data_IF_162767759479
#
_entry.id   IF_162767759479
#
_cell.length_a   1.000
_cell.length_b   1.000
_cell.length_c   1.000
_cell.angle_alpha   90.00
_cell.angle_beta   90.00
_cell.angle_gamma   90.00
#
_symmetry.space_group_name_H-M   'P 1'
#
loop_
_entity.id
_entity.type
_entity.pdbx_description
1 polymer ?
#
# COMPACT_ATOMS: atom_id res chain seq x y z
N UNK A 1 -14.92 3.90 -20.80
CA UNK A 1 -14.67 4.42 -21.73
C UNK A 1 -14.04 4.02 -22.46
N UNK A 2 -14.28 3.47 -23.81
CA UNK A 2 -13.24 2.15 -24.54
C UNK A 2 -12.06 3.09 -24.88
N UNK A 3 -10.71 2.25 -24.73
CA UNK A 3 -9.34 2.91 -25.16
C UNK A 3 -8.87 2.07 -26.10
N UNK A 4 -8.01 2.51 -26.89
CA UNK A 4 -7.33 1.67 -27.83
C UNK A 4 -5.58 1.33 -27.21
N UNK A 5 -5.52 -0.05 -27.50
CA UNK A 5 -3.80 -0.36 -27.12
C UNK A 5 -3.21 -0.38 -27.77
N UNK A 6 -2.47 -0.07 -28.55
CA UNK A 6 -0.99 -0.35 -29.62
C UNK A 6 -0.28 -1.48 -29.49
N UNK A 7 -0.18 -2.01 -30.42
CA UNK A 7 1.15 -2.96 -30.31
C UNK A 7 2.35 -2.93 -29.41
N UNK A 8 3.08 -3.43 -28.36
CA UNK A 8 3.96 -3.36 -27.45
C UNK A 8 3.52 -3.92 -26.27
N UNK A 9 4.14 -3.44 -25.06
CA UNK A 9 4.43 -3.82 -23.65
C UNK A 9 3.59 -2.88 -23.02
N UNK A 10 1.87 -3.68 -22.56
CA UNK A 10 1.85 -2.77 -21.80
C UNK A 10 1.04 -3.32 -19.92
N UNK A 11 1.15 -2.56 -19.22
CA UNK A 11 1.16 -2.82 -17.87
C UNK A 11 -0.12 -2.07 -17.71
N UNK A 12 -1.25 -3.28 -16.87
CA UNK A 12 -2.52 -2.68 -16.71
C UNK A 12 -2.79 -3.64 -14.77
N UNK A 13 -3.52 -2.34 -14.17
CA UNK A 13 -3.80 -3.54 -12.97
C UNK A 13 -5.36 -3.30 -12.88
N UNK A 14 -6.29 -3.90 -12.58
CA UNK A 14 -7.14 -3.99 -11.99
C UNK A 14 -7.94 -3.46 -10.40
N UNK A 15 -8.69 -2.45 -11.15
CA UNK A 15 -9.36 -1.95 -9.87
C UNK A 15 -9.93 -2.37 -8.69
N UNK A 16 -10.41 -3.75 -9.86
CA UNK A 16 -12.03 -4.12 -9.59
C UNK A 16 -11.47 -5.16 -7.61
N UNK A 17 -12.45 -5.29 -7.24
CA UNK A 17 -12.76 -5.75 -5.78
C UNK A 17 -13.48 -7.70 -6.15
N UNK A 18 -13.97 -7.61 -7.15
CA UNK A 18 -14.23 -8.84 -7.55
C UNK A 18 -13.22 -9.15 -8.57
N UNK A 19 -13.51 -10.75 -8.80
CA UNK A 19 -12.35 -11.65 -9.73
C UNK A 19 -12.99 -11.37 -11.05
N UNK A 20 -12.02 -11.30 -11.90
CA UNK A 20 -12.44 -10.85 -13.30
C UNK A 20 -11.73 -12.49 -14.30
N UNK A 21 -12.12 -12.30 -15.58
CA UNK A 21 -11.61 -13.45 -16.06
C UNK A 21 -11.02 -12.70 -17.64
N UNK A 22 -9.91 -13.24 -18.50
CA UNK A 22 -9.86 -12.68 -19.63
C UNK A 22 -10.65 -12.50 -20.60
N UNK A 23 -11.77 -13.30 -20.89
CA UNK A 23 -13.42 -13.09 -21.51
C UNK A 23 -13.86 -12.22 -21.34
N UNK A 24 -13.90 -11.34 -20.29
CA UNK A 24 -14.58 -10.52 -19.37
C UNK A 24 -14.02 -8.93 -19.84
N UNK A 25 -12.39 -8.98 -19.73
CA UNK A 25 -11.72 -8.24 -19.25
C UNK A 25 -11.21 -7.59 -20.96
N UNK A 26 -10.89 -8.54 -21.98
CA UNK A 26 -10.24 -8.67 -23.46
C UNK A 26 -11.05 -8.88 -24.47
N UNK A 27 -10.91 -8.18 -25.42
CA UNK A 27 -11.88 -9.05 -26.64
C UNK A 27 -10.97 -9.95 -27.26
N UNK A 28 -11.19 -10.58 -28.39
CA UNK A 28 -10.47 -11.93 -28.84
C UNK A 28 -9.23 -11.94 -29.83
N UNK A 29 -8.92 -10.50 -29.87
CA UNK A 29 -8.09 -9.63 -30.47
C UNK A 29 -6.68 -10.10 -29.66
N UNK A 30 -6.99 -9.96 -28.77
CA UNK A 30 -5.56 -10.36 -27.62
C UNK A 30 -5.12 -11.72 -28.00
N UNK A 31 -6.22 -12.75 -28.88
CA UNK A 31 -5.84 -13.54 -29.14
C UNK A 31 -3.50 -13.30 -30.00
N UNK A 32 -2.79 -14.59 -29.69
CA UNK A 32 -1.60 -14.41 -30.17
C UNK A 32 -0.28 -13.32 -29.64
N UNK A 33 -1.36 -12.68 -28.23
CA UNK A 33 -0.41 -11.90 -27.50
C UNK A 33 0.29 -12.86 -26.34
N UNK A 34 1.14 -12.24 -25.27
CA UNK A 34 1.47 -12.71 -24.30
C UNK A 34 0.80 -11.90 -22.99
N UNK A 35 0.44 -12.91 -22.14
CA UNK A 35 0.10 -12.02 -20.99
C UNK A 35 0.84 -13.40 -19.84
N UNK A 36 1.44 -12.03 -18.85
CA UNK A 36 1.97 -12.24 -17.10
C UNK A 36 0.97 -11.82 -15.76
N UNK A 37 1.05 -12.11 -14.94
CA UNK A 37 0.55 -11.39 -13.52
C UNK A 37 1.76 -11.03 -12.59
N UNK A 38 1.62 -9.87 -11.63
CA UNK A 38 2.73 -9.79 -10.45
C UNK A 38 2.43 -10.88 -10.03
N UNK A 39 3.55 -11.20 -9.01
CA UNK A 39 3.56 -11.75 -8.05
C UNK A 39 3.64 -10.73 -6.43
N UNK A 40 3.66 -11.29 -5.32
CA UNK A 40 3.64 -10.67 -4.16
C UNK A 40 5.11 -10.34 -3.54
N UNK A 41 5.98 -10.46 -4.67
CA UNK A 41 7.42 -9.44 -4.13
C UNK A 41 7.17 -8.68 -5.67
N UNK A 42 6.83 -8.06 -6.28
CA UNK A 42 6.55 -7.45 -7.50
C UNK A 42 7.60 -7.97 -8.72
N UNK A 43 7.54 -9.81 -8.44
CA UNK A 43 8.03 -10.26 -9.95
C UNK A 43 6.96 -10.61 -10.75
N UNK A 44 7.22 -10.61 -12.31
CA UNK A 44 6.22 -10.93 -13.37
C UNK A 44 6.54 -12.62 -13.11
N UNK A 45 5.21 -13.15 -13.25
CA UNK A 45 5.34 -14.59 -13.36
C UNK A 45 3.96 -15.11 -14.35
N UNK A 46 3.98 -16.46 -14.51
CA UNK A 46 2.77 -17.31 -15.48
C UNK A 46 3.13 -16.60 -16.97
N UNK A 47 3.97 -16.46 -17.09
CA UNK A 47 4.18 -15.98 -18.82
C UNK A 47 3.27 -16.93 -19.59
N UNK A 48 1.95 -16.68 -20.31
CA UNK A 48 1.68 -17.21 -21.55
C UNK A 48 1.13 -16.90 -22.85
N UNK A 49 1.17 -17.31 -23.96
CA UNK A 49 0.36 -17.06 -25.35
C UNK A 49 -0.79 -17.03 -25.00
N UNK A 50 -1.70 -15.87 -25.14
CA UNK A 50 -3.08 -16.19 -24.95
C UNK A 50 -3.61 -16.63 -26.38
N UNK A 51 -4.42 -17.48 -26.62
CA UNK A 51 -5.12 -18.36 -27.73
C UNK A 51 -6.60 -18.20 -27.78
N UNK A 52 -7.11 -18.01 -29.09
CA UNK A 52 -8.75 -18.26 -28.93
C UNK A 52 -9.10 -19.01 -30.14
N UNK A 53 -9.95 -19.87 -30.09
CA UNK A 53 -10.40 -20.83 -30.44
C UNK A 53 -11.94 -21.33 -30.61
N UNK A 54 -12.53 -21.62 -30.63
CA UNK A 54 -14.04 -22.16 -31.23
C UNK A 54 -14.89 -21.05 -30.02
N UNK A 55 -14.75 -20.10 -30.26
CA UNK A 55 -15.30 -18.76 -29.57
C UNK A 55 -15.16 -18.62 -28.38
N UNK A 56 -13.64 -19.38 -27.53
CA UNK A 56 -13.44 -19.50 -26.29
C UNK A 56 -11.32 -19.23 -25.93
N UNK A 57 -11.54 -18.37 -25.29
CA UNK A 57 -9.91 -18.38 -24.58
C UNK A 57 -9.30 -19.61 -24.51
N UNK A 58 -8.21 -20.21 -24.77
CA UNK A 58 -7.31 -21.45 -24.46
C UNK A 58 -6.13 -21.02 -23.10
N UNK A 59 -6.44 -20.67 -22.35
CA UNK A 59 -5.76 -20.33 -21.14
C UNK A 59 -5.76 -20.90 -19.81
N UNK A 60 -4.24 -21.17 -19.36
CA UNK A 60 -4.06 -21.97 -18.14
C UNK A 60 -5.08 -21.30 -16.96
N UNK A 61 -5.16 -22.28 -15.83
CA UNK A 61 -6.21 -21.68 -15.05
C UNK A 61 -6.00 -20.86 -14.48
N UNK A 62 -4.53 -19.84 -13.98
CA UNK A 62 -4.19 -18.72 -13.34
C UNK A 62 -5.34 -17.37 -14.24
N UNK A 63 -5.72 -17.94 -15.61
CA UNK A 63 -6.39 -16.57 -15.80
C UNK A 63 -7.94 -16.62 -16.28
N UNK A 64 -8.16 -17.83 -16.12
CA UNK A 64 -9.55 -18.21 -16.31
C UNK A 64 -10.52 -17.36 -14.84
N UNK A 65 -9.68 -17.18 -13.99
CA UNK A 65 -10.41 -16.40 -12.73
C UNK A 65 -8.76 -15.28 -12.16
N UNK A 66 -8.99 -14.19 -12.71
CA UNK A 66 -7.73 -13.42 -12.33
C UNK A 66 -8.14 -12.76 -11.24
N UNK A 67 -6.84 -12.57 -9.98
CA UNK A 67 -8.14 -11.73 -8.78
C UNK A 67 -7.84 -10.28 -8.75
N UNK A 68 -8.61 -10.12 -7.97
CA UNK A 68 -8.75 -8.45 -7.97
C UNK A 68 -7.69 -7.51 -7.61
N UNK A 69 -7.53 -6.53 -8.30
CA UNK A 69 -5.74 -5.63 -7.78
C UNK A 69 -4.59 -6.49 -8.33
N UNK A 70 -5.32 -7.43 -9.60
CA UNK A 70 -4.14 -8.10 -10.14
C UNK A 70 -3.59 -7.22 -11.28
N UNK A 71 -2.21 -6.83 -11.19
CA UNK A 71 -1.20 -6.36 -12.01
C UNK A 71 -0.43 -7.18 -13.27
N UNK A 72 -1.28 -7.14 -14.64
CA UNK A 72 -1.22 -7.90 -15.74
C UNK A 72 -0.43 -6.88 -16.50
N UNK A 73 0.64 -7.57 -17.45
CA UNK A 73 1.71 -7.25 -18.29
C UNK A 73 1.40 -8.29 -19.32
N UNK A 74 0.70 -7.08 -20.46
CA UNK A 74 0.66 -7.56 -21.69
C UNK A 74 1.64 -7.47 -22.84
N UNK A 75 2.06 -8.33 -23.63
CA UNK A 75 3.09 -8.04 -24.82
C UNK A 75 2.23 -7.87 -26.28
N UNK A 76 1.60 -7.12 -26.45
CA UNK A 76 0.67 -7.14 -27.95
C UNK A 76 1.23 -7.26 -29.02
N UNK A 77 0.33 -8.14 -29.59
CA UNK A 77 0.82 -8.15 -31.10
C UNK A 77 0.17 -7.26 -32.25
N UNK A 78 -0.77 -7.44 -31.46
CA UNK A 78 -1.71 -6.02 -32.35
C UNK A 78 -2.63 -5.16 -31.76
N UNK A 79 -3.15 -4.11 -32.55
CA UNK A 79 -3.65 -3.07 -32.00
C UNK A 79 -5.34 -3.93 -31.03
N UNK A 80 -5.45 -3.87 -29.60
CA UNK A 80 -6.80 -4.09 -29.33
C UNK A 80 -7.38 -3.05 -28.59
N UNK A 81 -8.84 -3.00 -28.23
CA UNK A 81 -9.98 -1.51 -27.91
C UNK A 81 -10.41 -2.38 -26.74
N UNK A 82 -10.18 -1.92 -25.28
CA UNK A 82 -10.62 -2.56 -24.06
C UNK A 82 -11.92 -1.11 -23.42
N UNK A 83 -12.76 -1.68 -22.38
CA UNK A 83 -13.42 -0.59 -21.74
C UNK A 83 -12.66 -0.51 -20.58
N UNK A 84 -11.96 0.89 -20.44
CA UNK A 84 -11.06 1.59 -19.67
C UNK A 84 -12.16 2.10 -18.68
N UNK A 85 -11.73 2.59 -17.34
CA UNK A 85 -11.81 3.38 -16.33
C UNK A 85 -12.85 1.98 -15.27
N UNK A 86 -13.73 0.97 -16.43
CA UNK A 86 -14.68 0.23 -15.79
C UNK A 86 -13.67 -1.22 -15.25
N UNK A 87 -12.27 -1.57 -15.85
CA UNK A 87 -11.70 -2.66 -15.66
C UNK A 87 -10.26 -2.42 -15.43
N UNK A 88 -9.69 -1.24 -15.92
CA UNK A 88 -8.24 -1.20 -15.33
C UNK A 88 -7.92 0.16 -14.99
N UNK A 89 -7.20 0.46 -14.55
CA UNK A 89 -5.95 1.71 -13.60
C UNK A 89 -5.14 1.71 -15.06
N UNK A 90 -5.04 2.81 -15.46
CA UNK A 90 -3.57 2.92 -16.18
C UNK A 90 -3.86 4.42 -17.18
N UNK A 91 -2.89 4.75 -16.97
CA UNK A 91 -2.87 6.30 -18.41
C UNK A 91 -1.38 6.11 -19.56
N UNK A 92 -1.17 4.93 -19.96
CA UNK A 92 0.00 4.27 -21.14
C UNK A 92 0.14 5.89 -22.26
N UNK A 93 -0.49 6.37 -21.83
CA UNK A 93 -0.06 7.65 -22.80
C UNK A 93 0.57 8.56 -22.44
N UNK A 94 1.67 8.47 -21.56
CA UNK A 94 2.54 9.85 -21.86
C UNK A 94 3.66 9.84 -22.35
N UNK A 95 4.45 10.99 -23.03
CA UNK A 95 5.44 11.05 -23.48
C UNK A 95 7.19 10.93 -22.24
N UNK A 96 7.61 10.43 -23.47
CA UNK A 96 9.15 10.61 -22.37
C UNK A 96 9.51 11.53 -21.81
N UNK A 97 9.01 11.11 -20.04
CA UNK A 97 9.98 12.36 -19.42
C UNK A 97 11.03 11.38 -19.17
N UNK A 98 12.60 11.97 -19.14
CA UNK A 98 14.04 11.72 -17.71
C UNK A 98 13.61 11.50 -16.60
N UNK A 99 13.53 10.28 -16.32
CA UNK A 99 13.57 9.91 -14.85
C UNK A 99 14.89 9.85 -14.26
N UNK A 100 15.04 10.33 -13.15
CA UNK A 100 16.22 10.04 -12.24
C UNK A 100 16.22 8.95 -11.57
N UNK A 101 16.27 8.04 -11.50
CA UNK A 101 16.61 6.93 -10.84
C UNK A 101 17.32 6.68 -9.52
N UNK A 102 16.62 6.18 -8.34
CA UNK A 102 17.66 6.20 -7.02
C UNK A 102 17.80 4.53 -6.62
N UNK A 103 18.58 4.66 -6.47
CA UNK A 103 19.33 3.09 -6.48
C UNK A 103 18.31 2.58 -5.00
N UNK A 104 17.84 1.46 -5.02
CA UNK A 104 17.57 0.68 -4.11
C UNK A 104 16.06 0.34 -4.39
N UNK A 105 15.32 1.67 -4.83
CA UNK A 105 13.58 1.48 -5.19
C UNK A 105 13.35 1.07 -6.23
N UNK A 106 12.08 -0.09 -6.07
CA UNK A 106 11.21 -0.93 -6.64
C UNK A 106 10.06 -0.78 -7.24
N UNK A 107 9.79 0.11 -8.02
CA UNK A 107 8.44 -0.01 -8.74
C UNK A 107 7.32 -0.42 -8.85
N UNK A 108 7.88 -2.15 -9.40
CA UNK A 108 6.90 -2.92 -9.29
C UNK A 108 6.12 -3.10 -7.97
N UNK A 109 7.09 -3.43 -6.59
CA UNK A 109 7.40 -3.73 -5.43
C UNK A 109 6.16 -2.46 -5.17
N UNK A 110 6.42 -1.17 -5.52
CA UNK A 110 5.67 -0.16 -4.75
C UNK A 110 4.21 0.37 -5.64
N UNK A 111 4.66 -0.51 -7.03
CA UNK A 111 2.64 -1.02 -7.63
C UNK A 111 1.67 -1.83 -6.59
N UNK A 112 2.79 -2.86 -6.41
CA UNK A 112 1.75 -3.67 -5.21
C UNK A 112 1.35 -3.60 -4.41
N UNK A 113 2.18 -2.45 -3.40
CA UNK A 113 1.83 -2.14 -2.17
C UNK A 113 0.98 -0.96 -2.03
N UNK A 114 0.88 0.00 -3.25
CA UNK A 114 -0.01 0.42 -3.69
C UNK A 114 -1.61 -0.20 -3.28
N UNK A 115 -1.70 -1.18 -4.64
CA UNK A 115 -3.14 -2.46 -4.14
C UNK A 115 -3.42 -2.60 -3.16
N UNK A 116 -2.43 -2.88 -2.48
CA UNK A 116 -2.64 -3.55 -1.00
C UNK A 116 -3.53 -2.00 -0.12
N UNK A 117 -2.54 -0.86 -0.32
CA UNK A 117 -2.98 0.56 0.32
C UNK A 117 -4.58 0.73 -0.09
N UNK A 118 -5.22 0.39 -1.61
CA UNK A 118 -6.06 0.70 -1.89
C UNK A 118 -7.20 -0.28 -1.02
N UNK A 119 -6.94 -1.74 -0.92
CA UNK A 119 -7.35 -2.85 -0.79
C UNK A 119 -7.89 -2.42 1.02
N UNK A 120 -7.46 -2.16 1.38
CA UNK A 120 -7.76 -1.52 3.26
C UNK A 120 -8.67 -0.92 3.04
N UNK A 121 -9.36 0.27 2.22
CA UNK A 121 -10.55 1.11 2.30
C UNK A 121 -11.78 0.04 2.36
N UNK A 122 -11.54 -1.07 1.97
CA UNK A 122 -12.65 -2.09 1.62
C UNK A 122 -13.09 -2.26 2.82
N UNK A 123 -14.37 -2.99 2.97
CA UNK A 123 -14.99 -3.67 4.16
C UNK A 123 -13.85 -5.27 4.68
N UNK A 124 -14.24 -5.58 5.43
CA UNK A 124 -13.67 -6.48 6.28
C UNK A 124 -14.11 -7.54 5.53
N UNK A 125 -15.43 -7.98 5.17
CA UNK A 125 -15.86 -9.12 4.17
C UNK A 125 -14.84 -9.28 2.91
N UNK A 126 -15.18 -8.25 2.42
CA UNK A 126 -14.31 -7.72 0.68
C UNK A 126 -12.75 -8.15 1.42
N UNK A 127 -12.15 -7.63 2.22
CA UNK A 127 -11.01 -7.67 2.59
C UNK A 127 -10.57 -9.08 2.57
N UNK A 128 -11.28 -9.75 3.04
CA UNK A 128 -10.89 -11.79 4.29
C UNK A 128 -11.00 -12.36 3.58
N UNK A 129 -11.81 -12.02 2.16
CA UNK A 129 -12.40 -12.86 0.81
C UNK A 129 -11.77 -12.59 -0.11
N UNK A 130 -10.89 -11.70 -0.35
CA UNK A 130 -10.16 -11.21 -1.52
C UNK A 130 -8.51 -11.79 -0.93
N UNK A 131 -8.09 -11.61 -0.03
CA UNK A 131 -7.16 -11.81 0.96
C UNK A 131 -6.63 -13.57 0.92
N UNK A 132 -8.02 -14.25 0.96
CA UNK A 132 -8.04 -15.32 1.10
C UNK A 132 -8.06 -16.54 0.27
N UNK A 133 -8.51 -15.96 -1.10
CA UNK A 133 -8.62 -16.53 -1.79
C UNK A 133 -8.02 -16.37 -3.39
N UNK A 134 -7.61 -15.24 -2.93
CA UNK A 134 -6.19 -14.97 -4.36
C UNK A 134 -4.83 -14.17 -3.87
N UNK A 135 -4.53 -13.76 -2.65
CA UNK A 135 -3.20 -14.00 -2.41
C UNK A 135 -2.52 -15.10 -1.11
N UNK A 136 -1.25 -15.37 -1.74
CA UNK A 136 -0.76 -16.36 -1.21
C UNK A 136 -0.25 -16.10 0.55
N UNK A 137 -0.86 -15.04 1.67
CA UNK A 137 -0.41 -15.33 2.72
C UNK A 137 -0.60 -16.52 3.63
N UNK A 138 0.71 -16.80 4.32
CA UNK A 138 0.56 -17.67 5.34
C UNK A 138 -0.65 -17.25 6.80
N UNK A 139 -0.54 -15.99 6.83
CA UNK A 139 -1.21 -15.76 7.96
C UNK A 139 -1.67 -14.42 7.34
N UNK A 140 -3.15 -13.81 7.73
CA UNK A 140 -3.63 -12.59 7.46
C UNK A 140 -4.96 -12.01 8.66
N UNK A 141 -4.76 -10.67 9.37
CA UNK A 141 -6.06 -10.18 9.96
C UNK A 141 -6.13 -9.06 9.39
N UNK A 142 -7.39 -8.42 9.95
CA UNK A 142 -7.70 -7.46 9.76
C UNK A 142 -8.31 -6.44 11.17
N UNK A 143 -7.64 -5.23 11.39
CA UNK A 143 -8.14 -4.59 12.36
C UNK A 143 -8.90 -3.34 11.77
N UNK A 144 -9.86 -3.21 12.87
CA UNK A 144 -11.13 -2.35 12.55
C UNK A 144 -11.26 -1.24 13.85
N UNK A 145 -12.48 -0.20 13.30
CA UNK A 145 -12.93 0.69 14.50
C UNK A 145 -13.83 -0.35 15.38
N UNK A 146 -14.22 -1.44 15.17
CA UNK A 146 -15.09 -2.27 15.66
C UNK A 146 -13.90 -3.37 16.77
N UNK A 147 -13.02 -3.63 16.51
CA UNK A 147 -11.81 -4.52 16.90
C UNK A 147 -11.17 -3.46 18.20
N UNK A 148 -11.91 -2.42 17.92
CA UNK A 148 -10.89 -1.28 19.26
C UNK A 148 -12.05 -1.22 20.36
N UNK A 149 -13.19 -1.03 19.79
CA UNK A 149 -14.81 -1.42 20.93
C UNK A 149 -14.43 -2.79 21.91
N UNK A 150 -13.99 -3.61 21.28
CA UNK A 150 -13.88 -4.49 21.89
C UNK A 150 -12.65 -4.55 23.21
N UNK A 151 -11.60 -3.81 22.38
CA UNK A 151 -10.32 -3.31 23.43
C UNK A 151 -10.55 -2.71 24.04
N UNK A 152 -11.18 -1.63 23.98
CA UNK A 152 -11.58 -0.27 25.04
C UNK A 152 -13.01 -0.89 26.10
N UNK A 153 -13.55 -1.60 25.82
CA UNK A 153 -14.72 -2.28 26.99
C UNK A 153 -14.03 -2.76 28.56
N UNK A 154 -12.99 -3.21 28.36
CA UNK A 154 -12.07 -3.05 29.54
C UNK A 154 -11.34 -2.16 30.47
N UNK A 155 -11.04 -1.47 29.86
CA UNK A 155 -10.67 0.18 30.34
C UNK A 155 -11.82 1.20 30.75
N UNK A 156 -12.45 0.89 31.89
CA UNK A 156 -13.45 1.92 32.33
C UNK A 156 -13.12 3.62 32.16
N UNK A 157 -12.11 3.62 32.19
CA UNK A 157 -11.31 5.33 32.56
C UNK A 157 -11.15 5.66 31.57
N UNK A 158 -10.77 4.25 30.45
CA UNK A 158 -10.78 5.36 28.64
C UNK A 158 -11.65 5.68 28.25
N UNK A 159 -12.97 4.87 28.40
CA UNK A 159 -14.23 4.74 27.97
C UNK A 159 -14.83 6.17 28.67
N UNK A 160 -14.46 6.21 29.98
CA UNK A 160 -15.47 7.55 30.35
C UNK A 160 -14.50 8.85 30.16
N UNK A 161 -13.14 8.81 29.88
CA UNK A 161 -12.45 10.60 28.78
C UNK A 161 -12.64 10.26 27.71
N UNK A 162 -13.19 9.18 27.08
CA UNK A 162 -13.88 9.53 25.86
C UNK A 162 -15.47 10.51 25.78
N UNK A 163 -16.37 9.82 26.98
CA UNK A 163 -17.37 10.92 27.34
C UNK A 163 -17.37 12.08 27.49
N UNK A 164 -16.55 12.42 28.12
CA UNK A 164 -16.34 13.21 29.21
C UNK A 164 -15.30 14.69 28.09
N UNK A 165 -14.85 14.24 26.84
CA UNK A 165 -14.35 15.03 25.39
C UNK A 165 -15.64 14.88 24.47
N UNK A 166 -16.62 16.01 24.57
CA UNK A 166 -17.57 15.86 23.63
C UNK A 166 -17.54 15.70 22.36
N UNK A 167 -18.36 14.83 21.48
CA UNK A 167 -18.10 14.83 19.77
C UNK A 167 -17.26 15.11 19.26
N UNK A 168 -15.86 14.70 19.66
CA UNK A 168 -14.76 14.55 18.65
C UNK A 168 -14.36 13.54 18.08
N UNK A 169 -14.41 12.70 17.47
CA UNK A 169 -13.82 11.46 16.59
C UNK A 169 -13.36 10.96 17.24
N UNK A 170 -13.57 9.33 17.17
CA UNK A 170 -12.92 8.16 17.53
C UNK A 170 -11.81 8.16 16.70
N UNK A 171 -10.83 8.02 16.76
CA UNK A 171 -9.42 7.70 15.94
C UNK A 171 -9.99 6.35 15.37
N UNK A 172 -10.71 6.47 13.99
CA UNK A 172 -10.73 5.17 12.93
C UNK A 172 -9.43 4.90 12.47
N UNK A 173 -8.86 3.94 13.15
CA UNK A 173 -7.36 2.97 13.46
C UNK A 173 -8.19 2.14 12.25
N UNK A 174 -7.11 1.44 11.30
CA UNK A 174 -7.60 0.40 10.50
C UNK A 174 -6.72 -0.18 9.84
N UNK A 175 -5.98 -1.56 9.81
CA UNK A 175 -4.57 -1.63 9.10
C UNK A 175 -5.24 -3.15 8.51
N UNK A 176 -4.10 -3.77 7.78
CA UNK A 176 -3.71 -5.31 7.94
C UNK A 176 -2.25 -5.70 8.53
N UNK A 177 -2.38 -6.91 8.82
CA UNK A 177 -1.37 -7.67 9.04
C UNK A 177 -1.53 -8.73 8.22
N UNK A 178 -0.48 -8.68 7.29
CA UNK A 178 -0.31 -9.75 6.67
C UNK A 178 1.05 -10.76 6.57
N UNK A 179 1.23 -11.51 6.61
CA UNK A 179 2.51 -12.72 6.90
C UNK A 179 2.66 -13.74 5.44
N UNK A 180 3.92 -13.85 5.29
CA UNK A 180 4.50 -14.18 4.12
C UNK A 180 6.21 -15.09 4.25
N UNK A 181 5.99 -16.84 4.39
CA UNK A 181 7.60 -17.05 4.27
C UNK A 181 8.40 -16.87 3.06
N UNK A 182 8.79 -16.08 2.93
CA UNK A 182 10.15 -15.64 1.51
C UNK A 182 10.84 -17.02 2.11
N UNK A 183 10.72 -18.10 0.88
CA UNK A 183 11.57 -19.59 0.42
C UNK A 183 12.87 -19.36 0.76
N UNK A 184 13.58 -18.04 -0.21
CA UNK A 184 14.68 -17.94 -0.56
C UNK A 184 15.10 -17.22 0.31
N UNK A 185 15.00 -16.28 1.16
CA UNK A 185 15.95 -15.92 2.17
C UNK A 185 15.28 -16.84 3.78
N UNK A 186 14.44 -17.50 4.04
CA UNK A 186 14.14 -18.24 4.40
C UNK A 186 13.09 -17.60 5.99
N UNK A 187 13.17 -16.15 5.99
CA UNK A 187 12.60 -14.86 6.54
C UNK A 187 11.18 -14.84 6.39
N UNK A 188 10.30 -14.57 7.53
CA UNK A 188 9.32 -14.18 7.43
C UNK A 188 9.19 -12.50 7.48
N UNK A 189 7.95 -12.50 5.63
CA UNK A 189 7.76 -11.03 5.79
C UNK A 189 6.75 -10.84 5.76
N UNK A 190 6.69 -9.56 6.84
CA UNK A 190 5.43 -9.37 7.76
C UNK A 190 5.12 -7.89 6.66
N UNK A 191 4.08 -7.62 6.01
CA UNK A 191 3.57 -6.56 5.87
C UNK A 191 2.17 -6.17 6.64
N UNK A 192 2.35 -4.46 7.06
CA UNK A 192 1.71 -3.81 7.94
C UNK A 192 0.85 -2.85 6.81
N UNK A 193 0.15 -2.61 6.57
CA UNK A 193 -1.43 -1.94 5.51
C UNK A 193 -1.90 -0.91 6.62
N UNK A 194 -2.08 0.91 6.67
CA UNK A 194 -2.34 1.10 7.23
C UNK A 194 -3.57 1.76 5.74
N UNK A 195 -4.94 1.78 6.58
CA UNK A 195 -5.70 2.69 6.54
C UNK A 195 -5.41 4.13 6.16
N UNK A 196 -5.87 5.22 5.20
CA UNK A 196 -6.11 7.00 5.08
C UNK A 196 -7.68 6.58 5.86
N UNK A 197 -7.64 8.14 5.51
CA UNK A 197 -8.93 8.68 5.64
C UNK A 197 -9.88 8.39 4.30
N UNK A 198 -11.33 8.40 4.85
CA UNK A 198 -11.92 7.82 3.87
C UNK A 198 -12.51 9.47 3.08
N UNK A 199 -12.28 10.44 3.91
CA UNK A 199 -12.55 11.58 3.10
C UNK A 199 -11.60 12.33 3.76
N UNK A 200 -10.15 12.50 2.47
CA UNK A 200 -9.01 13.06 2.23
C UNK A 200 -9.13 15.01 2.59
N UNK A 201 -9.99 15.32 2.21
CA UNK A 201 -9.94 16.56 1.92
C UNK A 201 -11.21 17.14 3.48
N UNK A 202 -11.94 16.34 3.76
CA UNK A 202 -12.09 16.72 5.12
C UNK A 202 -10.94 17.06 6.07
N UNK A 203 -9.91 15.53 5.98
CA UNK A 203 -8.89 15.44 6.73
C UNK A 203 -8.23 16.93 6.89
N UNK A 204 -7.81 16.71 5.87
CA UNK A 204 -7.32 18.43 5.30
C UNK A 204 -7.79 19.64 6.05
N UNK A 205 -8.89 19.59 5.83
CA UNK A 205 -9.24 21.01 6.43
C UNK A 205 -8.88 20.89 8.00
N UNK A 206 -9.38 19.95 8.55
CA UNK A 206 -9.26 19.59 10.32
C UNK A 206 -8.36 19.53 10.67
N UNK A 207 -6.84 19.50 9.56
CA UNK A 207 -5.50 19.14 10.25
C UNK A 207 -5.03 20.20 11.11
N UNK A 208 -4.78 19.77 12.09
CA UNK A 208 -4.58 20.09 13.43
C UNK A 208 -2.93 20.49 13.15
N UNK A 209 -2.31 21.91 13.53
CA UNK A 209 -0.65 22.20 13.74
C UNK A 209 -0.31 21.38 14.76
N UNK A 210 -1.13 20.71 15.92
CA UNK A 210 -0.62 20.36 17.31
C UNK A 210 0.20 18.95 17.08
N UNK A 211 1.57 19.06 17.63
CA UNK A 211 2.57 17.92 17.57
C UNK A 211 2.59 17.55 18.91
N UNK A 212 3.15 16.31 19.45
CA UNK A 212 3.60 16.04 20.50
C UNK A 212 4.70 15.84 20.52
N UNK A 213 6.01 15.64 21.71
CA UNK A 213 7.08 14.49 21.49
C UNK A 213 6.76 13.25 21.44
N UNK A 214 7.48 12.96 20.33
CA UNK A 214 7.81 11.71 19.86
C UNK A 214 9.50 10.64 19.99
N UNK A 215 9.22 9.73 20.92
CA UNK A 215 10.85 8.91 21.12
C UNK A 215 12.13 10.06 21.74
N UNK A 216 11.75 11.24 22.36
CA UNK A 216 12.96 12.32 22.62
C UNK A 216 13.59 12.50 21.50
N UNK A 217 13.54 12.20 20.03
CA UNK A 217 14.21 12.71 19.07
C UNK A 217 13.19 13.96 18.13
N UNK A 218 12.66 14.23 18.67
CA UNK A 218 11.79 15.29 18.00
C UNK A 218 10.45 14.96 18.11
N UNK A 219 9.18 15.75 17.20
CA UNK A 219 7.76 15.98 17.68
C UNK A 219 6.82 14.87 16.37
N UNK A 220 5.80 14.53 16.38
CA UNK A 220 5.05 14.19 15.57
C UNK A 220 3.55 14.97 15.66
N UNK A 221 3.08 15.02 14.75
CA UNK A 221 1.68 15.30 14.70
C UNK A 221 0.50 14.55 15.48
N UNK A 222 -0.28 15.36 16.62
CA UNK A 222 -0.83 14.97 17.43
C UNK A 222 -1.55 13.66 17.29
N UNK A 223 -1.95 13.74 15.77
CA UNK A 223 -3.68 12.53 15.72
C UNK A 223 -2.66 11.56 15.55
N UNK A 224 -1.69 12.01 14.44
CA UNK A 224 -0.64 10.50 14.22
C UNK A 224 -0.32 9.78 15.28
N UNK A 225 0.18 10.73 16.58
CA UNK A 225 0.65 9.99 17.68
C UNK A 225 -0.31 9.57 18.12
N UNK A 226 -1.76 9.32 18.17
CA UNK A 226 -2.50 8.94 18.93
C UNK A 226 -3.25 7.59 18.45
N UNK A 227 -3.03 7.78 16.76
CA UNK A 227 -3.68 6.80 15.75
C UNK A 227 -2.56 5.22 16.12
N UNK A 228 -1.18 5.98 15.68
CA UNK A 228 -0.08 4.99 16.12
C UNK A 228 0.10 4.56 17.78
N UNK A 229 -0.05 5.36 18.65
CA UNK A 229 -0.70 4.52 19.84
C UNK A 229 -1.49 3.02 20.10
N UNK A 230 -2.28 3.34 19.40
CA UNK A 230 -3.78 2.68 19.04
C UNK A 230 -3.46 1.06 18.54
N UNK A 231 -2.55 1.14 17.41
CA UNK A 231 -1.82 0.54 17.12
C UNK A 231 -0.86 -0.15 17.78
N UNK A 232 -0.40 0.16 18.52
CA UNK A 232 1.08 -0.74 19.36
C UNK A 232 0.21 -1.37 20.25
N UNK A 233 -0.98 -0.79 21.04
CA UNK A 233 -2.12 -1.24 22.05
C UNK A 233 -2.73 -2.07 21.24
N UNK A 234 -3.02 -2.17 20.20
CA UNK A 234 -3.90 -3.64 19.48
C UNK A 234 -2.88 -4.15 19.17
N UNK A 235 -1.74 -4.35 19.01
CA UNK A 235 -0.69 -5.58 18.92
C UNK A 235 -0.41 -6.05 20.11
N UNK A 236 -0.03 -5.32 21.21
CA UNK A 236 0.28 -5.82 22.47
C UNK A 236 -0.99 -6.56 23.60
N UNK A 237 -2.48 -6.26 23.07
CA UNK A 237 -3.55 -6.81 23.87
C UNK A 237 -3.80 -8.48 23.16
N UNK A 238 -3.49 -8.85 21.97
CA UNK A 238 -3.73 -10.58 21.44
C UNK A 238 -2.94 -11.46 22.97
N UNK A 239 -2.14 -10.62 23.77
CA UNK A 239 -1.80 -11.60 24.82
C UNK A 239 -3.04 -12.41 25.55
N UNK A 240 -4.01 -12.10 25.92
CA UNK A 240 -4.81 -12.41 26.98
C UNK A 240 -5.69 -13.36 26.89
N UNK A 241 -5.77 -14.12 25.00
CA UNK A 241 -7.01 -15.54 24.72
C UNK A 241 -6.37 -16.33 24.53
N UNK A 242 -6.70 -17.70 25.61
CA UNK A 242 -5.83 -19.08 25.31
C UNK A 242 -4.84 -19.31 23.98
N UNK A 243 -3.97 -19.46 23.47
CA UNK A 243 -3.40 -20.62 22.80
C UNK A 243 -1.75 -20.54 22.35
N UNK A 244 -0.93 -21.07 22.80
CA UNK A 244 0.59 -20.90 22.71
C UNK A 244 0.92 -20.35 21.07
N UNK A 245 0.49 -18.99 20.65
CA UNK A 245 1.90 -18.68 19.37
C UNK A 245 2.42 -17.32 19.82
N UNK A 246 4.08 -17.69 19.85
CA UNK A 246 4.93 -16.28 20.23
C UNK A 246 4.62 -15.18 19.11
N UNK A 247 3.53 -14.55 18.68
CA UNK A 247 4.12 -13.29 17.33
C UNK A 247 3.49 -12.22 18.52
N UNK A 248 4.00 -11.29 19.10
CA UNK A 248 4.56 -9.96 18.29
C UNK A 248 5.51 -10.12 18.23
N UNK A 249 5.49 -9.22 16.56
CA UNK A 249 6.20 -8.82 15.93
C UNK A 249 7.91 -9.06 16.73
N UNK A 250 7.55 -8.77 17.87
CA UNK A 250 9.10 -7.74 18.39
C UNK A 250 9.39 -8.53 20.08
N UNK A 251 8.43 -9.96 20.62
CA UNK A 251 8.74 -10.04 21.57
C UNK A 251 10.33 -10.19 21.98
N UNK A 252 11.42 -10.69 21.06
CA UNK A 252 12.67 -10.71 21.04
C UNK A 252 13.43 -9.75 19.78
N UNK A 253 13.92 -8.66 19.60
CA UNK A 253 14.10 -8.19 18.66
C UNK A 253 15.37 -9.06 17.75
N UNK A 254 16.08 -9.29 18.30
CA UNK A 254 17.32 -10.06 17.87
C UNK A 254 16.68 -11.04 17.84
N UNK A 255 15.64 -12.03 17.60
CA UNK A 255 14.78 -13.16 16.98
C UNK A 255 14.58 -12.63 16.32
N UNK A 256 13.85 -11.20 16.00
CA UNK A 256 13.15 -10.61 14.68
C UNK A 256 13.87 -10.49 13.85
N UNK A 257 15.36 -9.76 14.36
CA UNK A 257 16.42 -9.17 13.07
C UNK A 257 16.81 -10.69 12.51
N UNK A 258 16.96 -11.63 13.03
CA UNK A 258 17.08 -13.03 12.30
C UNK A 258 16.43 -13.94 11.60
N UNK A 259 15.32 -13.41 11.43
CA UNK A 259 14.18 -14.68 11.22
C UNK A 259 13.06 -13.87 10.18
N UNK A 260 12.71 -12.67 10.17
CA UNK A 260 11.58 -11.63 9.99
C UNK A 260 12.31 -10.53 8.92
N UNK A 261 11.45 -9.63 8.67
CA UNK A 261 11.63 -8.65 7.92
C UNK A 261 10.20 -8.06 7.83
N UNK A 262 9.87 -6.96 7.76
CA UNK A 262 8.63 -5.68 8.14
C UNK A 262 8.77 -5.26 6.62
N UNK A 263 7.25 -4.71 6.07
CA UNK A 263 7.59 -4.01 5.36
C UNK A 263 5.56 -2.66 5.69
N UNK A 264 6.16 -1.98 5.65
CA UNK A 264 4.89 -0.87 6.63
C UNK A 264 4.38 -0.40 5.33
N UNK A 265 3.27 0.05 5.01
CA UNK A 265 2.89 0.79 3.52
C UNK A 265 1.11 1.35 3.68
N UNK A 266 1.26 2.65 3.86
CA UNK A 266 0.20 3.11 3.85
C UNK A 266 -0.36 4.34 2.54
N UNK A 267 -1.36 5.21 2.48
CA UNK A 267 -2.28 6.03 1.64
C UNK A 267 -2.39 7.03 2.19
N UNK A 268 -1.95 8.39 2.34
CA UNK A 268 -2.63 9.10 2.80
C UNK A 268 -2.15 8.91 4.27
N UNK A 269 -3.12 9.58 5.37
CA UNK A 269 -2.86 9.45 6.79
C UNK A 269 -1.97 7.96 6.71
N UNK A 270 -2.44 7.09 6.54
CA UNK A 270 -1.87 5.93 6.23
C UNK A 270 -0.11 5.80 6.24
N UNK A 271 -0.29 6.18 5.33
CA UNK A 271 1.41 6.80 4.75
C UNK A 271 2.44 7.59 6.01
N UNK A 272 1.36 8.09 6.54
CA UNK A 272 1.93 8.84 7.88
C UNK A 272 2.42 7.68 8.91
N UNK A 273 1.13 6.97 9.00
CA UNK A 273 0.95 6.03 10.42
C UNK A 273 2.38 5.15 10.28
N UNK A 274 2.80 4.53 8.58
CA UNK A 274 3.94 3.45 8.34
C UNK A 274 5.17 4.26 8.68
N UNK A 275 5.39 5.54 8.53
CA UNK A 275 6.89 6.31 8.78
C UNK A 275 7.05 6.40 10.17
N UNK A 276 5.88 6.82 11.40
CA UNK A 276 5.48 6.92 12.19
C UNK A 276 6.51 5.79 13.24
N UNK A 277 5.71 4.73 12.68
CA UNK A 277 5.77 3.09 13.12
C UNK A 277 7.06 2.62 12.44
N UNK A 278 8.06 2.68 11.72
CA UNK A 278 9.16 3.23 11.37
C UNK A 278 9.89 3.30 11.88
N UNK A 279 9.69 4.84 12.63
CA UNK A 279 10.94 5.13 13.58
C UNK A 279 10.27 4.71 14.74
N UNK A 280 9.38 4.04 14.96
CA UNK A 280 9.69 3.01 16.62
C UNK A 280 9.96 1.92 16.18
N UNK A 281 9.63 1.36 15.21
CA UNK A 281 10.73 -0.21 15.23
C UNK A 281 12.13 -0.04 15.31
N UNK A 282 12.80 1.01 14.65
CA UNK A 282 14.12 1.14 14.37
C UNK A 282 15.05 1.51 15.94
N UNK A 283 14.22 2.33 16.74
CA UNK A 283 14.13 2.50 18.38
C UNK A 283 14.23 1.73 19.59
N UNK A 284 13.32 1.28 18.91
CA UNK A 284 13.18 -0.45 19.77
C UNK A 284 14.50 -1.45 19.47
N UNK A 285 15.25 -1.31 18.44
CA UNK A 285 16.14 -2.07 17.54
C UNK A 285 16.06 -3.07 16.71
N UNK A 286 15.05 -2.70 16.21
CA UNK A 286 15.24 -3.24 14.45
C UNK A 286 15.97 -2.73 13.71
N UNK A 287 16.68 -3.90 12.81
CA UNK A 287 17.79 -3.54 12.47
C UNK A 287 17.27 -2.49 10.89
N UNK A 288 17.62 -1.80 10.46
CA UNK A 288 16.93 -0.70 9.10
C UNK A 288 16.90 -1.70 8.06
N UNK A 289 18.02 -2.86 8.20
CA UNK A 289 17.95 -3.69 6.63
C UNK A 289 16.24 -5.06 6.45
N UNK A 290 15.79 -4.58 7.95
CA UNK A 290 14.99 -5.48 8.27
C UNK A 290 13.17 -4.68 8.01
N UNK A 291 13.10 -3.65 7.58
CA UNK A 291 12.21 -2.64 7.63
C UNK A 291 12.40 -1.66 6.02
N UNK A 292 11.31 -1.97 5.55
CA UNK A 292 11.03 -1.57 4.01
C UNK A 292 9.78 -0.70 4.45
N UNK A 293 9.78 1.06 3.64
CA UNK A 293 8.54 1.40 3.68
C UNK A 293 8.49 2.30 2.64
N UNK A 294 7.40 1.93 2.46
CA UNK A 294 6.49 3.03 0.90
C UNK A 294 5.29 3.26 1.41
N UNK A 295 5.31 4.76 0.67
CA UNK A 295 3.91 5.62 1.03
C UNK A 295 3.46 6.17 -0.24
N UNK A 296 2.25 6.18 -0.33
CA UNK A 296 1.50 6.85 -1.53
C UNK A 296 0.90 7.96 -1.08
N UNK A 297 1.28 9.27 -0.98
CA UNK A 297 0.36 10.94 -1.22
C UNK A 297 0.27 10.99 0.49
N UNK A 298 1.48 10.77 1.44
CA UNK A 298 1.49 10.61 2.71
C UNK A 298 1.57 12.63 2.72
N UNK A 299 1.25 13.18 3.98
CA UNK A 299 1.25 14.10 4.34
C UNK A 299 2.75 13.97 4.86
N UNK A 300 3.37 15.45 5.38
CA UNK A 300 4.55 15.70 6.33
C UNK A 300 3.99 15.13 7.78
N UNK A 301 4.82 14.75 8.68
CA UNK A 301 4.67 14.05 9.64
C UNK A 301 5.16 14.35 10.79
N UNK A 302 6.37 15.10 10.76
CA UNK A 302 7.63 15.52 11.83
C UNK A 302 8.05 16.79 11.99
N UNK A 303 8.38 17.02 13.29
CA UNK A 303 9.10 18.73 12.80
C UNK A 303 11.15 17.98 12.61
N UNK A 304 10.99 19.11 12.09
CA UNK A 304 12.78 19.21 11.44
C UNK A 304 13.67 18.10 11.93
N UNK A 305 14.02 18.29 13.15
CA UNK A 305 14.91 17.86 13.99
C UNK A 305 14.92 16.21 14.08
N UNK A 306 13.19 15.58 14.22
CA UNK A 306 12.89 14.40 13.97
C UNK A 306 13.37 13.58 12.64
N UNK A 307 13.18 14.27 11.58
CA UNK A 307 13.46 14.10 9.75
C UNK A 307 14.86 14.05 9.67
N UNK A 308 15.64 15.06 10.69
CA UNK A 308 17.34 15.28 10.41
C UNK A 308 17.79 13.55 11.25
N UNK A 309 16.70 13.56 12.31
CA UNK A 309 17.34 12.37 12.42
C UNK A 309 17.08 10.76 12.38
N UNK A 310 16.04 10.98 11.11
CA UNK A 310 15.99 9.81 10.74
C UNK A 310 16.03 10.04 8.94
N UNK A 311 16.87 10.92 8.74
CA UNK A 311 17.49 11.09 7.34
C UNK A 311 18.04 9.87 6.67
N UNK A 312 19.06 9.05 7.59
CA UNK A 312 19.94 8.72 6.54
C UNK A 312 20.08 7.05 7.53
N UNK A 313 19.41 6.84 8.17
CA UNK A 313 18.86 5.94 9.62
C UNK A 313 18.02 4.84 8.97
N UNK A 314 16.75 5.59 7.66
CA UNK A 314 15.53 4.47 7.51
C UNK A 314 15.51 4.79 5.98
N UNK A 315 15.40 4.00 5.60
CA UNK A 315 15.29 4.01 3.55
C UNK A 315 13.89 4.02 3.78
N UNK A 316 12.86 4.83 3.64
CA UNK A 316 11.13 5.36 3.46
C UNK A 316 11.22 6.01 1.82
N UNK A 317 10.57 5.41 1.00
CA UNK A 317 10.10 5.86 -0.21
C UNK A 317 8.76 6.45 -0.23
N UNK A 318 8.19 7.66 -0.43
CA UNK A 318 7.74 8.46 -0.47
C UNK A 318 7.33 8.77 -2.20
N UNK A 319 6.36 8.10 -2.67
CA UNK A 319 5.77 8.19 -3.77
C UNK A 319 4.41 9.58 -3.59
N UNK A 320 4.98 10.53 -4.53
CA UNK A 320 3.99 11.61 -4.29
C UNK A 320 3.69 12.09 -6.02
N UNK A 321 2.46 12.19 -5.75
CA UNK A 321 1.62 12.77 -7.13
C UNK A 321 1.94 14.25 -7.22
N UNK A 322 2.69 14.95 -8.75
CA UNK A 322 2.96 15.92 -8.58
C UNK A 322 2.04 17.37 -8.30
N UNK A 323 0.74 16.80 -8.80
CA UNK A 323 -0.23 17.97 -8.53
C UNK A 323 -1.09 17.44 -7.27
N UNK A 324 -0.81 16.59 -6.29
CA UNK A 324 -1.47 16.30 -4.82
C UNK A 324 -0.70 17.08 -3.62
N UNK A 325 -1.72 17.90 -3.48
CA UNK A 325 -1.92 18.58 -2.01
C UNK A 325 -1.45 18.17 -0.62
N UNK A 326 -1.84 16.85 -0.74
CA UNK A 326 -1.90 16.17 0.82
C UNK A 326 0.25 16.50 1.46
N UNK A 327 1.04 15.86 0.21
CA UNK A 327 2.15 15.71 0.44
C UNK A 327 2.79 17.80 0.32
N UNK A 328 2.05 18.20 0.33
CA UNK A 328 2.19 20.23 0.00
C UNK A 328 2.23 20.74 1.16
N UNK A 329 1.40 19.11 2.63
CA UNK A 329 1.39 20.21 3.29
C UNK A 329 2.52 21.20 4.09
N UNK A 330 3.26 20.58 3.97
CA UNK A 330 4.49 21.25 4.17
C UNK A 330 5.36 22.56 4.55
N UNK A 331 4.56 23.14 3.23
CA UNK A 331 4.61 24.30 2.88
C UNK A 331 3.63 25.50 3.58
N UNK A 332 2.75 24.39 4.80
CA UNK A 332 1.74 25.81 5.35
C UNK A 332 1.64 25.05 6.74
N UNK A 333 2.51 23.94 7.01
CA UNK A 333 2.66 23.42 8.57
C UNK A 333 4.33 23.51 8.82
N UNK A 334 4.53 22.79 10.51
CA UNK A 334 5.72 23.35 10.70
C UNK A 334 6.22 21.41 10.68
N UNK A 335 5.37 21.14 10.19
CA UNK A 335 5.59 19.81 10.17
C UNK A 335 6.50 18.89 8.44
N UNK A 336 7.73 18.16 8.32
CA UNK A 336 8.45 17.72 7.30
C UNK A 336 8.45 16.56 7.10
N UNK A 337 8.70 16.02 5.46
CA UNK A 337 8.91 14.29 5.32
C UNK A 337 10.04 13.96 5.89
N UNK A 338 10.01 12.66 6.27
CA UNK A 338 11.00 11.46 6.53
C UNK A 338 11.08 10.74 5.40
N UNK A 339 12.00 10.56 4.52
CA UNK A 339 12.53 9.26 3.54
C UNK A 339 12.92 10.36 1.99
N UNK A 340 12.94 9.47 1.43
CA UNK A 340 13.18 10.13 -0.08
C UNK A 340 11.86 10.08 -0.69
N UNK A 341 11.96 11.33 -1.83
CA UNK A 341 10.52 11.63 -2.51
C UNK A 341 10.70 11.24 -4.07
N UNK A 342 9.42 9.76 -4.41
CA UNK A 342 9.50 9.71 -5.99
C UNK A 342 8.67 10.22 -6.34
N UNK A 343 8.78 11.37 -7.14
CA UNK A 343 8.24 12.32 -8.12
C UNK A 343 7.47 11.74 -9.15
N UNK A 344 6.16 11.46 -9.10
CA UNK A 344 5.31 10.87 -10.38
C UNK A 344 4.82 12.02 -11.24
N UNK A 345 4.64 11.76 -12.11
CA UNK A 345 3.69 12.96 -13.30
C UNK A 345 2.06 12.35 -12.68
N UNK A 346 1.74 13.86 -12.62
CA UNK A 346 -0.11 13.64 -12.69
C UNK A 346 -0.66 13.76 -13.86
N UNK A 347 -2.07 12.70 -14.02
CA UNK A 347 -2.38 12.42 -15.07
C UNK A 347 -3.93 13.33 -14.64
N UNK A 348 -4.53 13.75 -15.26
CA UNK A 348 -6.02 14.16 -15.36
C UNK A 348 -6.85 13.44 -14.25
N UNK A 349 -7.47 13.99 -13.39
CA UNK A 349 -8.18 12.66 -12.31
C UNK A 349 -8.20 13.11 -10.95
N UNK A 350 -8.90 12.85 -10.19
CA UNK A 350 -8.56 12.66 -8.40
C UNK A 350 -7.38 12.20 -8.01
N UNK A 351 -6.65 13.35 -7.66
CA UNK A 351 -4.70 13.52 -7.89
C UNK A 351 -4.77 12.68 -6.72
N UNK A 352 -5.09 12.54 -5.76
CA UNK A 352 -5.16 12.20 -4.20
C UNK A 352 -5.78 10.81 -4.14
N UNK A 353 -6.24 10.24 -5.05
CA UNK A 353 -7.02 8.91 -4.89
C UNK A 353 -5.51 7.57 -4.88
N UNK A 354 -5.63 6.40 -4.15
CA UNK A 354 -4.84 5.33 -4.41
C UNK A 354 -5.23 4.99 -6.01
N UNK A 355 -6.28 4.83 -6.91
CA UNK A 355 -5.95 4.79 -8.15
C UNK A 355 -5.33 5.80 -9.05
N UNK A 356 -5.38 6.81 -8.70
CA UNK A 356 -4.12 8.13 -9.52
C UNK A 356 -3.10 7.33 -9.31
N UNK A 357 -2.56 6.88 -7.82
CA UNK A 357 -0.90 6.33 -7.66
C UNK A 357 -0.68 5.03 -8.62
N UNK A 358 -2.14 4.42 -8.01
CA UNK A 358 -1.52 3.10 -9.20
C UNK A 358 -1.15 3.45 -10.65
N UNK A 359 -2.05 4.31 -10.98
CA UNK A 359 -2.43 4.84 -12.84
C UNK A 359 -0.52 5.38 -12.95
N UNK A 360 -0.74 6.24 -12.18
CA UNK A 360 1.00 6.90 -12.46
C UNK A 360 2.47 6.11 -12.25
N UNK A 361 2.17 5.12 -11.15
CA UNK A 361 3.22 4.05 -11.13
C UNK A 361 3.39 2.72 -12.58
N UNK A 362 2.16 2.55 -12.84
CA UNK A 362 2.32 1.50 -13.76
C UNK A 362 3.15 2.62 -15.23
N UNK A 363 2.46 3.47 -15.48
CA UNK A 363 3.24 4.29 -16.24
C UNK A 363 4.46 4.75 -16.36
N UNK A 364 5.41 4.26 -15.15
CA UNK A 364 6.53 4.36 -15.04
C UNK A 364 7.19 2.93 -14.84
N UNK A 365 6.29 2.04 -14.74
CA UNK A 365 6.41 0.49 -15.06
C UNK A 365 7.13 0.10 -16.16
N UNK A 366 5.82 0.65 -17.18
CA UNK A 366 5.95 0.35 -18.52
C UNK A 366 7.19 0.90 -19.41
N UNK A 367 7.66 2.52 -18.91
CA UNK A 367 8.74 3.28 -19.36
C UNK A 367 10.21 2.57 -19.25
N UNK A 368 9.89 1.55 -18.00
CA UNK A 368 11.57 0.81 -17.67
C UNK A 368 11.53 -0.42 -19.05
N UNK A 369 10.52 -1.07 -19.27
CA UNK A 369 10.63 -2.00 -19.94
C UNK A 369 10.95 -1.87 -21.38
N UNK A 370 10.12 -0.60 -21.80
CA UNK A 370 10.52 -0.37 -23.54
C UNK A 370 11.94 0.30 -23.58
N UNK A 371 12.86 0.43 -22.42
CA UNK A 371 14.59 1.04 -22.26
C UNK A 371 15.10 0.15 -22.77
N UNK A 372 14.61 -1.25 -22.52
CA UNK A 372 15.37 -2.58 -22.59
C UNK A 372 15.09 -3.14 -23.67
#
# INVERSE_FOLDING_TARGET
MKRQLNTGIHILALPTVQPSSIAQLFPKELSGSSIETMDSNGNWINREIVKYQNNTFVISQAYLSIPPLTTLRLTLKRTITIDWHVTFSSNSGLALTKFNFEIGFNFNKALYLCQLSKLVYENESVINDTIKSYYDFDDSQYYSKNSHKNLLKNNFTALLLTFIRGKKSVIDLQFMYLQKLDKTTGKNIITIVFRGSQEPQDWMTNFTFKDIDFLKRGRVHKGFYQAFRLFIQTLNKQRNDDNNIPTSILDNVDTFNQTSKIILTGHSLGGALATIASCYLMEIGVNRENIDVYTFGSPPVATLDLCNYYKEKLDIYRLVNSNDVVPQLEKITNLFHIGKEILLPSNEGEIHACESYIDNIIDQVGLKNDSL
#
